data_IF_624653905003
#
_entry.id   IF_624653905003
#
_cell.length_a   1.000
_cell.length_b   1.000
_cell.length_c   1.000
_cell.angle_alpha   90.00
_cell.angle_beta   90.00
_cell.angle_gamma   90.00
#
_symmetry.space_group_name_H-M   'P 1'
#
loop_
_entity.id
_entity.type
_entity.pdbx_description
1 polymer ?
#
# COMPACT_ATOMS: atom_id res chain seq x y z
N UNK A 1 3.54 -6.03 -17.73
CA UNK A 1 2.75 -5.73 -16.20
C UNK A 1 2.39 -7.51 -16.06
N UNK A 2 2.87 -7.68 -14.43
CA UNK A 2 2.20 -9.20 -14.04
C UNK A 2 0.99 -8.95 -13.42
N UNK A 3 0.72 -7.57 -12.60
CA UNK A 3 -0.57 -7.40 -12.15
C UNK A 3 -0.90 -6.12 -11.52
N UNK A 4 -2.22 -5.10 -11.72
CA UNK A 4 -2.75 -4.64 -10.91
C UNK A 4 -2.94 -4.51 -9.55
N UNK A 5 -2.49 -3.64 -9.01
CA UNK A 5 -2.25 -3.74 -7.51
C UNK A 5 -3.21 -2.05 -6.93
N UNK A 6 -3.76 -2.23 -6.07
CA UNK A 6 -4.16 -0.94 -5.38
C UNK A 6 -3.79 -1.15 -3.91
N UNK A 7 -2.80 0.07 -2.97
CA UNK A 7 -2.97 -0.03 -1.40
C UNK A 7 -4.91 0.67 -1.01
N UNK A 8 -4.91 0.15 0.07
CA UNK A 8 -6.02 0.64 0.74
C UNK A 8 -5.57 0.72 2.12
N UNK A 9 -6.53 1.42 2.52
CA UNK A 9 -6.67 2.33 4.13
C UNK A 9 -6.75 1.56 5.03
N UNK A 10 -6.22 0.65 5.62
CA UNK A 10 -6.16 0.16 7.02
C UNK A 10 -6.10 0.63 8.59
N UNK A 11 -6.55 -0.01 9.33
CA UNK A 11 -6.80 0.66 10.22
C UNK A 11 -7.10 -0.97 11.49
N UNK A 12 -6.67 -0.97 12.84
CA UNK A 12 -6.85 -1.79 13.79
C UNK A 12 -8.23 -2.66 13.09
N UNK A 13 -8.04 -3.77 13.94
CA UNK A 13 -9.72 -4.69 13.55
C UNK A 13 -10.33 -4.45 14.96
N UNK A 14 -10.28 -3.59 15.91
CA UNK A 14 -11.24 -3.69 16.52
C UNK A 14 -11.74 -2.37 16.99
N UNK A 15 -11.05 -1.29 16.24
CA UNK A 15 -11.18 0.01 15.68
C UNK A 15 -12.95 0.46 15.46
N UNK A 16 -13.24 1.48 16.29
CA UNK A 16 -14.89 1.79 15.81
C UNK A 16 -14.65 2.57 14.78
N UNK A 17 -13.52 3.14 13.91
CA UNK A 17 -13.24 3.78 12.85
C UNK A 17 -13.91 2.41 11.38
N UNK A 18 -14.33 1.33 11.28
CA UNK A 18 -14.68 0.58 10.78
C UNK A 18 -16.35 0.82 10.79
N UNK A 19 -16.93 1.68 11.49
CA UNK A 19 -18.29 1.69 11.87
C UNK A 19 -18.81 2.96 10.33
N UNK A 20 -17.79 3.60 9.60
CA UNK A 20 -18.36 4.54 8.86
C UNK A 20 -17.53 4.64 7.50
N UNK A 21 -17.79 5.35 6.31
CA UNK A 21 -16.97 5.47 5.62
C UNK A 21 -16.38 7.04 6.12
N UNK A 22 -15.07 6.97 5.43
CA UNK A 22 -14.19 8.31 5.55
C UNK A 22 -14.41 8.49 4.41
N UNK A 23 -14.15 10.13 4.72
CA UNK A 23 -13.91 10.98 3.46
C UNK A 23 -12.24 11.28 3.31
N UNK A 24 -11.71 11.65 2.02
CA UNK A 24 -10.23 11.65 2.08
C UNK A 24 -9.90 13.04 2.83
N UNK A 25 -10.65 13.80 3.30
CA UNK A 25 -10.08 15.23 4.57
C UNK A 25 -10.19 14.76 6.07
N UNK A 26 -10.85 13.76 6.13
CA UNK A 26 -11.42 13.03 7.25
C UNK A 26 -9.70 12.19 7.87
N UNK A 27 -9.83 11.29 7.05
CA UNK A 27 -8.18 10.61 6.87
C UNK A 27 -7.54 10.90 7.02
N UNK A 28 -7.03 12.29 6.16
CA UNK A 28 -5.44 13.31 5.59
C UNK A 28 -5.30 14.14 6.98
N UNK A 29 -6.50 13.80 8.32
CA UNK A 29 -6.02 14.06 9.42
C UNK A 29 -5.92 12.94 10.52
N UNK A 30 -6.59 11.79 10.05
CA UNK A 30 -5.96 10.85 11.09
C UNK A 30 -4.52 10.85 11.01
N UNK A 31 -3.87 10.47 12.12
CA UNK A 31 -2.35 9.36 12.34
C UNK A 31 -2.01 8.62 11.27
N UNK A 32 -1.36 8.87 10.75
CA UNK A 32 -0.43 8.11 9.31
C UNK A 32 1.05 7.16 9.93
N UNK A 33 0.62 5.68 9.64
CA UNK A 33 2.11 5.19 9.34
C UNK A 33 1.91 5.04 8.21
N UNK A 34 3.25 4.98 7.23
CA UNK A 34 3.73 4.76 6.05
C UNK A 34 4.73 3.50 6.00
N UNK A 35 5.28 3.05 4.60
CA UNK A 35 5.99 2.22 4.77
C UNK A 35 6.96 2.88 3.46
N UNK A 36 8.37 2.71 3.62
CA UNK A 36 9.31 3.34 2.77
C UNK A 36 10.54 2.31 3.49
N UNK A 37 10.38 1.46 2.32
CA UNK A 37 12.14 0.43 2.32
C UNK A 37 13.20 0.58 2.34
N UNK A 38 13.31 2.03 1.86
CA UNK A 38 14.94 2.51 1.34
C UNK A 38 15.09 4.15 1.76
N UNK A 39 14.23 4.62 2.68
CA UNK A 39 14.73 5.99 3.66
C UNK A 39 13.60 6.22 4.60
N UNK A 40 13.90 6.33 5.92
CA UNK A 40 13.14 6.78 6.81
C UNK A 40 12.65 8.39 6.43
N UNK A 41 11.78 8.67 5.88
CA UNK A 41 11.49 10.10 4.88
C UNK A 41 9.85 9.49 5.68
N UNK A 42 9.59 10.80 5.87
CA UNK A 42 7.99 10.93 5.80
C UNK A 42 7.06 11.19 4.68
N UNK A 43 7.77 10.57 3.43
CA UNK A 43 6.97 10.80 2.24
C UNK A 43 6.64 9.32 1.60
N UNK A 44 5.41 9.25 1.57
CA UNK A 44 4.70 7.92 1.09
C UNK A 44 4.23 8.31 -0.41
N UNK A 45 4.13 7.15 -1.00
CA UNK A 45 3.35 6.95 -2.34
C UNK A 45 1.85 7.85 -2.68
N UNK A 46 1.36 7.61 -1.09
CA UNK A 46 0.26 8.62 -1.66
C UNK A 46 0.35 9.87 -1.18
N UNK A 47 1.14 10.42 -0.81
CA UNK A 47 1.81 11.72 -0.38
C UNK A 47 0.94 12.86 -2.03
N UNK A 48 1.50 12.37 -3.13
CA UNK A 48 1.16 13.15 -3.88
C UNK A 48 -0.74 13.05 -4.43
N UNK A 49 -1.61 11.79 -4.43
CA UNK A 49 -2.46 11.85 -4.17
C UNK A 49 -3.31 12.56 -3.28
N UNK A 50 -2.39 12.73 -2.18
CA UNK A 50 -3.60 13.52 -1.28
C UNK A 50 -3.12 15.40 -1.91
N UNK A 51 -2.13 15.11 -2.30
CA UNK A 51 -2.31 16.96 -2.71
C UNK A 51 -2.74 17.31 -3.92
N UNK A 52 -3.33 16.08 -4.16
CA UNK A 52 -3.91 16.76 -5.95
C UNK A 52 -5.13 17.12 -5.24
N UNK A 53 -5.81 16.71 -4.13
CA UNK A 53 -6.90 17.54 -3.69
C UNK A 53 -6.82 18.52 -2.51
N UNK A 54 -5.33 19.37 -2.67
CA UNK A 54 -5.22 20.40 -1.43
C UNK A 54 -5.14 19.58 -0.19
N UNK A 55 -4.78 18.25 -0.03
CA UNK A 55 -4.44 17.67 1.43
C UNK A 55 -3.39 17.31 2.08
N UNK A 56 -3.04 17.59 2.90
CA UNK A 56 -1.85 17.19 3.56
C UNK A 56 -2.07 16.18 4.53
N UNK A 57 -1.15 14.98 4.34
CA UNK A 57 -1.22 13.85 5.22
C UNK A 57 -0.93 13.88 6.54
N UNK A 58 -1.16 13.71 7.72
CA UNK A 58 -0.88 13.67 9.18
C UNK A 58 -0.05 12.49 9.36
N UNK A 59 1.39 12.34 8.78
CA UNK A 59 2.42 11.28 8.72
C UNK A 59 2.78 11.26 10.48
N UNK A 60 2.84 10.11 10.94
CA UNK A 60 3.76 10.17 11.99
C UNK A 60 4.91 9.13 12.31
N UNK A 61 4.76 8.25 11.87
CA UNK A 61 5.64 6.94 11.56
C UNK A 61 6.00 6.78 10.33
N UNK A 62 6.91 6.01 9.70
CA UNK A 62 8.27 5.10 8.70
C UNK A 62 8.15 3.86 9.07
N UNK A 63 8.28 3.01 8.62
CA UNK A 63 8.58 1.48 8.78
C UNK A 63 9.14 0.71 7.45
N UNK A 64 9.99 0.14 7.29
CA UNK A 64 10.86 -0.22 6.34
C UNK A 64 9.97 -1.58 5.75
N UNK A 65 8.94 -2.34 6.12
CA UNK A 65 8.11 -3.23 5.50
C UNK A 65 6.67 -3.41 5.92
N UNK A 66 6.37 -3.24 5.19
CA UNK A 66 4.36 -3.64 5.46
C UNK A 66 4.25 -4.77 6.15
N UNK A 67 5.45 -5.85 6.59
CA UNK A 67 4.91 -6.91 7.88
C UNK A 67 5.15 -6.11 9.11
N UNK A 68 5.61 -5.47 9.21
CA UNK A 68 5.27 -4.66 10.50
C UNK A 68 4.50 -3.93 10.71
N UNK A 69 4.13 -3.32 10.02
CA UNK A 69 2.74 -1.94 10.08
C UNK A 69 1.42 -2.86 10.48
N UNK A 70 0.79 -4.36 10.62
CA UNK A 70 0.05 -4.50 11.10
C UNK A 70 -0.17 -4.67 12.34
N UNK A 71 1.49 -5.14 13.09
CA UNK A 71 1.16 -4.97 14.26
C UNK A 71 1.08 -3.33 14.99
N UNK A 72 1.78 -2.65 14.67
CA UNK A 72 1.95 -1.67 15.22
C UNK A 72 0.41 -0.45 14.58
N UNK A 73 -0.10 -0.66 13.93
CA UNK A 73 -1.47 -0.40 13.69
C UNK A 73 -2.36 -1.00 14.83
N UNK A 74 -2.71 -2.53 14.80
CA UNK A 74 -3.09 -3.47 15.60
C UNK A 74 -2.92 -2.89 17.32
N UNK A 75 -2.21 -2.12 17.53
CA UNK A 75 -1.56 -2.14 18.64
C UNK A 75 -1.93 -0.30 18.89
N UNK A 76 -2.34 0.56 17.82
CA UNK A 76 -2.29 1.63 18.42
C UNK A 76 -3.52 2.41 17.36
N UNK A 77 -3.75 3.73 16.98
CA UNK A 77 -5.10 4.10 16.99
C UNK A 77 -4.43 4.69 15.22
N UNK A 78 -3.67 4.04 14.60
CA UNK A 78 -3.46 5.03 13.45
C UNK A 78 -3.80 4.23 12.24
N UNK A 79 -3.01 4.42 11.04
CA UNK A 79 -3.84 4.25 9.94
C UNK A 79 -2.75 4.00 9.01
N UNK A 80 -2.61 3.45 7.99
CA UNK A 80 -1.67 3.39 6.69
C UNK A 80 -2.20 2.97 5.54
N UNK A 81 -1.76 3.00 4.40
CA UNK A 81 -2.27 2.06 3.11
C UNK A 81 -1.23 1.61 2.48
N UNK A 82 -1.96 0.20 2.40
CA UNK A 82 -1.57 -0.90 2.52
C UNK A 82 -2.12 -2.03 0.88
N UNK A 83 -1.07 -2.93 0.66
CA UNK A 83 -1.22 -3.38 -0.65
C UNK A 83 -2.46 -4.32 0.01
N UNK A 84 -3.33 -4.21 -1.12
CA UNK A 84 -4.99 -5.28 -0.94
C UNK A 84 -4.66 -6.63 -0.72
N UNK A 85 -3.27 -6.84 -1.99
CA UNK A 85 -3.13 -8.49 -1.94
C UNK A 85 -2.58 -9.28 -0.17
N UNK A 86 -2.08 -8.12 0.76
CA UNK A 86 -2.16 -8.98 1.93
C UNK A 86 -3.28 -9.09 2.53
N UNK A 87 -3.99 -8.20 2.77
CA UNK A 87 -5.57 -8.86 3.34
C UNK A 87 -6.36 -10.15 2.78
N UNK A 88 -6.73 -10.92 3.99
CA UNK A 88 -7.58 -10.38 5.32
C UNK A 88 -5.94 -10.86 6.09
N UNK A 89 -6.18 -9.86 7.09
CA UNK A 89 -5.06 -9.98 8.27
C UNK A 89 -5.68 -9.77 9.52
N UNK A 90 -5.47 -11.13 10.76
CA UNK A 90 -5.83 -10.74 11.54
C UNK A 90 -5.85 -9.79 12.58
N UNK A 91 -4.75 -8.27 12.39
CA UNK A 91 -4.51 -7.64 13.21
C UNK A 91 -5.39 -6.47 12.77
N UNK A 92 -5.80 -6.23 11.44
CA UNK A 92 -6.18 -4.98 10.64
C UNK A 92 -7.50 -5.12 9.80
N UNK A 93 -7.95 -4.55 9.33
CA UNK A 93 -8.85 -4.00 8.69
C UNK A 93 -9.00 -2.85 7.76
N UNK A 94 -9.87 -3.14 6.53
CA UNK A 94 -9.95 -2.14 5.19
C UNK A 94 -10.64 -1.20 5.87
N UNK A 95 -10.21 -0.16 5.82
CA UNK A 95 -11.08 1.36 6.06
C UNK A 95 -11.93 1.69 5.35
N UNK A 96 -13.40 1.70 5.12
CA UNK A 96 -14.07 1.89 4.07
C UNK A 96 -13.24 3.75 3.58
N UNK A 97 -13.42 4.07 2.60
CA UNK A 97 -13.67 5.61 1.95
C UNK A 97 -14.23 5.83 0.99
N UNK A 98 -14.65 7.23 0.94
CA UNK A 98 -15.87 6.98 -0.37
C UNK A 98 -14.76 7.46 -1.37
N UNK A 99 -14.03 7.33 -1.72
CA UNK A 99 -13.15 8.09 -2.65
C UNK A 99 -11.85 7.05 -2.90
N UNK A 100 -12.22 6.43 -4.30
CA UNK A 100 -11.47 5.48 -4.84
C UNK A 100 -9.25 5.84 -4.61
N UNK A 101 -8.50 4.80 -4.12
CA UNK A 101 -7.29 5.23 -4.12
C UNK A 101 -6.73 4.78 -5.72
N UNK A 102 -5.83 5.45 -5.66
CA UNK A 102 -4.83 5.10 -7.14
C UNK A 102 -4.53 3.43 -6.90
N UNK A 103 -4.74 2.83 -8.29
CA UNK A 103 -4.23 2.11 -8.50
C UNK A 103 -2.67 1.86 -9.28
N UNK A 104 -2.15 0.84 -9.65
CA UNK A 104 -0.80 1.06 -10.11
C UNK A 104 -0.65 -0.34 -10.66
N UNK A 105 0.39 -0.55 -11.89
CA UNK A 105 1.01 -1.73 -12.27
C UNK A 105 2.03 -2.58 -11.51
N UNK A 106 2.01 -3.65 -11.07
CA UNK A 106 3.12 -4.15 -10.88
C UNK A 106 3.93 -4.94 -12.14
N UNK A 107 5.09 -4.80 -12.08
CA UNK A 107 6.05 -5.20 -13.43
C UNK A 107 7.16 -6.10 -12.64
N UNK A 108 7.36 -6.85 -14.24
CA UNK A 108 9.39 -7.45 -13.90
C UNK A 108 9.85 -6.63 -15.18
N UNK A 109 10.76 -5.85 -14.26
CA UNK A 109 12.20 -4.85 -14.89
C UNK A 109 13.70 -5.76 -15.29
N UNK A 110 13.97 -5.87 -16.59
CA UNK A 110 15.55 -6.56 -16.60
C UNK A 110 16.12 -5.77 -17.57
N UNK A 111 17.47 -5.63 -17.44
CA UNK A 111 18.43 -4.46 -18.36
C UNK A 111 18.24 -5.20 -19.58
N UNK A 112 18.01 -4.81 -21.29
CA UNK A 112 18.38 -4.84 -22.01
C UNK A 112 19.62 -5.88 -22.17
N UNK A 113 20.83 -5.57 -21.78
CA UNK A 113 21.48 -6.03 -21.97
C UNK A 113 20.88 -7.64 -21.87
N UNK A 114 20.71 -8.18 -21.09
CA UNK A 114 19.91 -9.75 -20.78
C UNK A 114 18.81 -10.09 -21.36
N UNK A 115 18.26 -9.12 -22.60
CA UNK A 115 16.94 -9.71 -23.25
C UNK A 115 16.60 -10.84 -23.71
N UNK A 116 17.88 -11.18 -24.13
CA UNK A 116 18.04 -13.02 -24.79
C UNK A 116 18.40 -14.02 -23.96
N UNK A 117 18.41 -13.49 -22.95
CA UNK A 117 18.90 -14.60 -21.35
C UNK A 117 18.00 -15.78 -21.31
N UNK A 118 18.42 -16.95 -22.00
CA UNK A 118 17.24 -18.00 -21.12
C UNK A 118 16.62 -18.08 -20.13
N UNK A 119 17.53 -17.47 -18.88
CA UNK A 119 17.34 -17.75 -17.25
C UNK A 119 16.21 -16.83 -17.43
N UNK A 120 16.03 -15.51 -18.22
CA UNK A 120 15.06 -14.70 -17.69
C UNK A 120 13.88 -14.75 -18.25
N UNK A 121 13.79 -14.78 -19.55
CA UNK A 121 12.70 -15.52 -20.17
C UNK A 121 12.21 -16.73 -19.68
N UNK A 122 12.58 -17.84 -19.19
CA UNK A 122 11.68 -18.56 -18.59
C UNK A 122 11.81 -18.54 -17.33
N UNK A 123 12.12 -17.59 -16.18
CA UNK A 123 11.91 -17.13 -15.32
C UNK A 123 10.27 -16.08 -15.26
N UNK A 124 10.57 -15.13 -16.69
CA UNK A 124 9.69 -13.93 -16.49
C UNK A 124 8.08 -14.90 -16.87
N UNK A 125 8.47 -15.86 -17.71
CA UNK A 125 7.46 -16.81 -18.20
C UNK A 125 6.72 -17.50 -17.24
N UNK A 126 7.51 -18.10 -15.90
CA UNK A 126 7.03 -18.59 -14.59
C UNK A 126 6.44 -17.27 -14.03
N UNK A 127 7.19 -15.99 -14.01
CA UNK A 127 5.99 -14.93 -13.07
C UNK A 127 4.50 -14.51 -13.84
N UNK A 128 4.46 -14.59 -14.91
CA UNK A 128 3.45 -14.40 -15.79
C UNK A 128 2.23 -15.49 -15.88
N UNK A 129 2.52 -16.87 -15.67
CA UNK A 129 1.77 -17.65 -15.51
C UNK A 129 1.30 -17.81 -14.19
N UNK A 130 1.78 -17.21 -12.98
CA UNK A 130 1.25 -17.26 -11.75
C UNK A 130 0.91 -16.13 -11.63
N UNK A 131 0.72 -14.66 -12.05
CA UNK A 131 0.42 -13.57 -11.79
C UNK A 131 -0.96 -13.12 -13.11
N UNK A 132 -0.80 -13.16 -14.10
CA UNK A 132 -1.38 -12.98 -15.28
C UNK A 132 -2.05 -14.07 -15.44
N UNK A 133 -3.95 -14.08 -14.98
CA UNK A 133 -4.68 -15.03 -15.33
C UNK A 133 -5.55 -13.95 -16.06
#
# INVERSE_FOLDING_TARGET
>A
MLFEEQHICITARHSKRLEKTWTLEEVARLSQLIVSPSRANLRGSHDEWFALQGLKRNIVMSVPSFSAAPDIIGATDMISFYPSRLLPNPKVASLKLDTLTPKFEVIVAWHSRTRHSPLHIWMIERLKALFVR
#
